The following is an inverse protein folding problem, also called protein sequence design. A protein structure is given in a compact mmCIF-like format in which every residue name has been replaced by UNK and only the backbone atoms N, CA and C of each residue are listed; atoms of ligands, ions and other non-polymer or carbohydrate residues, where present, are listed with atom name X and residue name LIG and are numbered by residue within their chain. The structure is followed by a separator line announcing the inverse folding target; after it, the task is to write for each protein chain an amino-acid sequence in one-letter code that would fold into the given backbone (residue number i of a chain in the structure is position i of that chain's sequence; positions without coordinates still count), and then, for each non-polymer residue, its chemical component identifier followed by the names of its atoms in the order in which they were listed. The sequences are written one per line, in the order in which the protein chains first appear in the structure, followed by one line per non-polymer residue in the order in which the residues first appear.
data_IF_885793238251
#
_entry.id   IF_885793238251
#
_cell.length_a   1.000
_cell.length_b   1.000
_cell.length_c   1.000
_cell.angle_alpha   90.00
_cell.angle_beta   90.00
_cell.angle_gamma   90.00
#
_symmetry.space_group_name_H-M   'P 1'
#
loop_
_entity.id
_entity.type
_entity.pdbx_description
1 polymer ?
#
# COMPACT_ATOMS: atom_id res chain seq x y z
N UNK A 1 39.62 1.37 16.65
CA UNK A 1 39.02 0.54 15.94
C UNK A 1 37.52 1.05 15.61
N UNK A 2 37.02 2.25 15.01
CA UNK A 2 35.37 2.76 15.36
C UNK A 2 34.83 2.29 14.68
N UNK A 3 33.58 1.84 15.43
CA UNK A 3 32.61 0.98 14.47
C UNK A 3 31.84 2.06 13.79
N UNK A 4 31.14 2.31 12.25
CA UNK A 4 30.22 3.51 11.89
C UNK A 4 28.75 3.30 12.36
N UNK A 5 28.50 4.15 13.65
CA UNK A 5 27.06 4.77 13.83
C UNK A 5 25.97 4.62 12.93
N UNK A 6 25.51 3.16 12.85
CA UNK A 6 24.46 3.17 11.75
C UNK A 6 23.09 4.62 11.82
N UNK A 7 23.86 5.46 10.80
CA UNK A 7 23.11 6.38 10.43
C UNK A 7 21.17 6.57 10.41
N UNK A 8 20.31 6.46 11.58
CA UNK A 8 18.93 6.59 10.90
C UNK A 8 18.61 7.42 9.44
N UNK A 9 18.70 6.92 8.26
CA UNK A 9 18.35 7.36 7.09
C UNK A 9 16.72 7.85 7.43
N UNK A 10 16.39 8.92 7.71
CA UNK A 10 15.23 9.05 7.58
C UNK A 10 14.75 9.65 6.11
N UNK A 11 14.42 9.54 5.17
CA UNK A 11 14.09 9.94 3.52
C UNK A 11 13.33 11.21 3.72
N UNK A 12 14.64 11.99 3.05
CA UNK A 12 14.33 13.49 2.72
C UNK A 12 13.19 13.62 2.03
N UNK A 13 12.83 13.36 1.10
CA UNK A 13 11.92 13.18 0.20
C UNK A 13 11.43 11.62 -0.03
N UNK A 14 9.61 11.63 0.35
CA UNK A 14 9.23 10.58 0.09
C UNK A 14 8.07 11.01 -1.20
N UNK A 15 7.79 10.04 -1.96
CA UNK A 15 7.28 9.98 -3.13
C UNK A 15 5.99 8.86 -3.19
N UNK A 16 4.67 9.28 -3.15
CA UNK A 16 4.17 8.33 -3.66
C UNK A 16 3.57 7.96 -4.76
N UNK A 17 3.27 6.41 -5.45
CA UNK A 17 2.90 6.16 -6.53
C UNK A 17 1.59 4.86 -6.04
N UNK A 18 0.71 5.54 -6.97
CA UNK A 18 -0.53 4.35 -6.45
C UNK A 18 -1.53 3.70 -7.52
N UNK A 19 -1.88 2.97 -7.53
CA UNK A 19 -2.51 1.63 -8.97
C UNK A 19 -3.94 2.12 -9.01
N UNK A 20 -4.63 2.23 -9.55
CA UNK A 20 -5.95 2.07 -9.61
C UNK A 20 -6.54 0.51 -9.61
N UNK A 21 -8.07 0.55 -8.72
CA UNK A 21 -8.50 -0.60 -8.65
C UNK A 21 -9.25 -1.42 -10.26
N UNK A 22 -8.97 -2.91 -10.27
CA UNK A 22 -9.16 -3.69 -11.28
C UNK A 22 -10.28 -2.68 -12.45
N UNK A 23 -11.25 -1.69 -12.21
CA UNK A 23 -12.51 -1.26 -13.18
C UNK A 23 -11.90 0.29 -13.40
N UNK A 24 -10.97 0.89 -12.66
CA UNK A 24 -10.35 1.86 -13.02
C UNK A 24 -9.43 2.93 -13.71
N UNK A 25 -8.94 3.70 -13.39
CA UNK A 25 -8.33 4.49 -14.11
C UNK A 25 -7.16 5.06 -13.20
N UNK A 26 -5.85 5.78 -14.06
CA UNK A 26 -5.06 6.63 -13.18
C UNK A 26 -6.37 7.86 -12.72
N UNK A 27 -7.07 8.16 -12.99
CA UNK A 27 -7.88 9.39 -12.68
C UNK A 27 -8.83 9.05 -11.43
N UNK A 28 -9.12 7.87 -11.44
CA UNK A 28 -10.15 7.29 -10.36
C UNK A 28 -8.91 7.63 -9.24
N UNK A 29 -7.92 7.90 -8.86
CA UNK A 29 -6.86 7.46 -7.54
C UNK A 29 -6.26 9.37 -7.92
N UNK A 30 -6.95 10.02 -8.44
CA UNK A 30 -6.51 11.79 -8.81
C UNK A 30 -7.47 12.24 -7.37
N UNK A 31 -8.50 11.81 -6.13
CA UNK A 31 -9.03 12.73 -5.13
C UNK A 31 -7.57 12.06 -4.08
N UNK A 32 -7.25 11.06 -4.08
CA UNK A 32 -5.88 10.69 -3.46
C UNK A 32 -4.51 11.28 -3.68
N UNK A 33 -4.31 11.18 -4.69
CA UNK A 33 -3.43 11.99 -5.25
C UNK A 33 -3.02 13.78 -4.73
N UNK A 34 -4.28 14.34 -5.12
CA UNK A 34 -4.31 15.44 -4.86
C UNK A 34 -4.61 16.19 -3.50
N UNK A 35 -5.42 14.96 -2.30
CA UNK A 35 -5.15 15.18 -1.03
C UNK A 35 -3.90 15.42 -0.53
N UNK A 36 -2.99 13.93 -0.86
CA UNK A 36 -2.03 13.91 -0.32
C UNK A 36 -0.76 14.69 -0.69
N UNK A 37 -0.94 15.87 -2.31
CA UNK A 37 -0.56 17.04 -2.54
C UNK A 37 -0.61 18.10 -1.55
N UNK A 38 -1.90 17.94 -1.04
CA UNK A 38 -2.25 19.51 -0.51
C UNK A 38 -1.84 18.83 1.07
N UNK A 39 -1.16 18.08 1.59
CA UNK A 39 -0.69 17.31 2.60
C UNK A 39 1.20 17.31 2.52
N UNK A 40 1.66 17.84 1.35
CA UNK A 40 2.62 18.13 1.47
C UNK A 40 3.64 16.89 0.79
N UNK A 41 3.02 16.10 0.23
CA UNK A 41 3.62 14.98 -0.68
C UNK A 41 3.86 15.07 -2.03
N UNK A 42 4.75 14.24 -2.45
CA UNK A 42 4.45 14.05 -4.00
C UNK A 42 4.15 12.98 -3.85
N UNK A 43 2.84 12.97 -4.97
CA UNK A 43 2.20 11.59 -5.64
C UNK A 43 1.49 11.58 -6.47
N UNK A 44 1.34 10.82 -7.37
CA UNK A 44 1.20 9.97 -8.88
C UNK A 44 0.19 9.04 -8.76
N UNK A 45 -0.98 9.08 -10.19
CA UNK A 45 -1.61 7.77 -10.04
C UNK A 45 -0.93 7.24 -11.41
N UNK A 46 -0.99 5.78 -11.03
CA UNK A 46 -0.54 4.93 -12.31
C UNK A 46 -1.64 4.42 -13.29
N UNK A 47 -1.32 4.20 -14.27
CA UNK A 47 -2.68 3.06 -15.40
C UNK A 47 -1.63 1.56 -14.83
N UNK A 48 -3.04 1.13 -14.62
CA UNK A 48 -2.55 -0.64 -15.00
C UNK A 48 -3.10 -1.43 -16.11
N UNK A 49 -2.27 -2.25 -16.36
CA UNK A 49 -3.00 -3.31 -17.30
C UNK A 49 -4.18 -3.76 -16.86
N UNK A 50 -5.13 -4.01 -17.46
CA UNK A 50 -6.24 -5.35 -17.33
C UNK A 50 -5.90 -6.45 -17.53
N UNK A 51 -5.40 -6.83 -16.08
CA UNK A 51 -4.66 -8.64 -16.24
C UNK A 51 -4.29 -9.09 -14.97
N UNK A 52 -4.34 -10.19 -14.35
CA UNK A 52 -3.90 -10.72 -12.99
C UNK A 52 -2.95 -9.53 -12.73
N UNK A 53 -2.73 -9.65 -11.33
CA UNK A 53 -2.09 -8.67 -10.48
C UNK A 53 -0.84 -9.49 -10.69
N UNK A 54 -0.26 -10.54 -10.65
CA UNK A 54 1.37 -10.96 -10.98
C UNK A 54 1.73 -10.07 -11.98
N UNK A 55 0.96 -10.49 -13.50
CA UNK A 55 1.65 -10.22 -14.82
C UNK A 55 1.25 -8.63 -14.71
N UNK A 56 0.93 -7.88 -14.16
CA UNK A 56 0.95 -6.23 -13.83
C UNK A 56 2.38 -6.00 -13.30
N UNK A 57 2.77 -6.50 -12.67
CA UNK A 57 4.09 -5.70 -11.95
C UNK A 57 4.70 -5.75 -12.54
N UNK A 58 4.93 -5.74 -13.99
CA UNK A 58 6.30 -5.11 -14.76
C UNK A 58 6.05 -4.07 -14.96
N UNK A 59 4.56 -3.98 -15.59
CA UNK A 59 4.20 -2.48 -15.80
C UNK A 59 3.90 -1.49 -15.30
N UNK A 60 3.80 -2.13 -13.80
CA UNK A 60 3.40 -0.95 -12.69
C UNK A 60 5.11 -0.68 -12.50
N UNK A 61 5.96 -1.65 -12.26
CA UNK A 61 7.53 -1.13 -11.69
C UNK A 61 8.00 -0.31 -13.12
N UNK A 62 7.60 -0.24 -14.40
CA UNK A 62 8.29 0.53 -14.90
C UNK A 62 7.84 2.22 -15.19
N UNK A 63 6.78 2.04 -14.12
CA UNK A 63 6.10 3.50 -13.89
C UNK A 63 6.78 4.63 -13.00
N UNK A 64 7.62 3.39 -12.02
CA UNK A 64 7.54 3.86 -10.52
C UNK A 64 9.43 4.36 -10.60
N UNK A 65 9.88 4.94 -10.24
CA UNK A 65 11.44 5.21 -10.84
C UNK A 65 12.20 4.18 -9.50
N UNK A 66 13.85 4.40 -9.97
CA UNK A 66 14.58 3.46 -8.93
C UNK A 66 15.00 5.03 -7.95
N UNK A 67 14.64 5.59 -7.18
CA UNK A 67 15.02 6.39 -6.28
C UNK A 67 14.72 5.97 -5.12
N UNK A 68 15.37 6.55 -3.75
CA UNK A 68 15.16 6.54 -2.15
C UNK A 68 13.79 7.12 -1.85
N UNK A 69 13.25 6.73 -1.57
CA UNK A 69 12.00 7.32 -0.33
C UNK A 69 10.54 7.31 -1.60
N UNK A 70 10.44 6.36 -2.37
CA UNK A 70 9.41 5.88 -2.98
C UNK A 70 8.63 4.66 -1.97
N UNK A 71 7.47 4.93 -1.62
CA UNK A 71 5.83 4.70 -1.48
C UNK A 71 5.81 3.69 -2.79
N UNK A 72 5.52 2.68 -2.30
CA UNK A 72 4.10 2.24 -3.66
C UNK A 72 2.82 1.44 -2.78
N UNK A 73 1.83 1.90 -3.58
CA UNK A 73 0.20 1.22 -3.13
C UNK A 73 -0.54 1.84 -4.20
N UNK A 74 -1.99 1.38 -3.71
CA UNK A 74 -2.58 1.24 -4.51
C UNK A 74 -4.49 0.71 -4.06
N UNK A 75 -5.42 1.33 -4.84
CA UNK A 75 -6.79 0.88 -4.29
C UNK A 75 -7.06 -0.38 -4.91
N UNK A 76 -7.63 -1.63 -3.95
CA UNK A 76 -7.52 -2.78 -4.63
C UNK A 76 -7.01 -3.50 -5.15
N UNK A 77 -7.18 -3.99 -6.61
CA UNK A 77 -6.18 -4.37 -7.75
C UNK A 77 -5.38 -3.77 -7.56
N UNK A 78 -4.60 -2.56 -7.53
CA UNK A 78 -3.80 -1.39 -7.78
C UNK A 78 -2.75 -1.78 -5.63
N UNK A 79 -3.19 -1.91 -4.95
CA UNK A 79 -2.69 -2.40 -3.83
C UNK A 79 -2.19 -3.55 -3.65
N UNK A 80 -2.64 -4.56 -4.45
CA UNK A 80 -2.31 -6.12 -4.71
C UNK A 80 -1.14 -5.96 -5.83
N UNK A 81 -1.23 -5.14 -6.66
CA UNK A 81 -0.46 -5.59 -7.77
C UNK A 81 1.45 -4.69 -7.09
N UNK A 82 0.97 -3.66 -5.96
CA UNK A 82 2.35 -3.37 -4.85
C UNK A 82 2.89 -4.08 -4.50
N UNK A 83 2.07 -4.35 -3.79
CA UNK A 83 2.31 -5.57 -2.78
C UNK A 83 3.20 -6.80 -3.33
N UNK A 84 2.73 -7.34 -4.44
CA UNK A 84 3.50 -8.04 -5.05
C UNK A 84 4.73 -7.51 -5.83
N UNK A 85 5.01 -6.58 -6.12
CA UNK A 85 5.92 -5.61 -6.64
C UNK A 85 7.18 -5.51 -5.24
N UNK A 86 6.69 -5.29 -4.54
CA UNK A 86 7.51 -5.22 -3.41
C UNK A 86 8.12 -6.36 -2.89
N UNK A 87 6.99 -7.44 -2.76
CA UNK A 87 7.56 -8.56 -2.29
C UNK A 87 9.05 -9.39 -3.24
N UNK A 88 8.59 -9.17 -4.39
CA UNK A 88 9.80 -9.54 -5.07
C UNK A 88 11.05 -8.76 -5.65
N UNK A 89 10.73 -7.49 -5.06
CA UNK A 89 11.92 -6.43 -4.72
C UNK A 89 13.14 -6.71 -4.36
N UNK A 90 14.46 -5.98 -4.93
CA UNK A 90 15.18 -6.45 -3.69
C UNK A 90 15.55 -5.27 -2.53
N UNK A 91 16.08 -5.34 -1.31
CA UNK A 91 16.44 -4.24 -0.38
C UNK A 91 16.17 -3.40 -1.16
N UNK A 92 15.76 -2.55 0.07
CA UNK A 92 15.97 -1.08 0.02
C UNK A 92 15.31 0.02 -1.32
N UNK A 93 14.74 -0.84 -2.23
CA UNK A 93 14.07 -0.47 -3.56
C UNK A 93 13.11 0.39 -3.09
N UNK A 94 11.70 -0.14 -2.18
CA UNK A 94 10.45 0.72 -1.69
C UNK A 94 10.92 1.11 -0.26
N UNK A 95 10.78 2.81 -0.18
CA UNK A 95 10.52 2.68 1.55
C UNK A 95 9.13 2.22 2.63
N UNK A 96 8.20 1.99 1.39
CA UNK A 96 6.61 1.66 2.29
C UNK A 96 6.12 0.87 1.58
N UNK A 97 4.89 0.50 2.24
CA UNK A 97 3.70 -0.21 1.26
C UNK A 97 2.38 0.46 2.00
N UNK A 98 1.28 0.71 0.42
CA UNK A 98 -0.16 1.89 1.27
C UNK A 98 -0.69 0.64 0.51
N UNK A 99 -2.21 0.03 1.01
CA UNK A 99 -3.23 -0.58 0.59
C UNK A 99 -4.07 0.14 0.61
N UNK A 100 -4.96 0.15 0.33
CA UNK A 100 -6.27 0.84 -0.24
C UNK A 100 -7.52 -0.05 -0.40
N UNK A 101 -8.15 -0.77 0.96
CA UNK A 101 -9.15 -1.90 0.67
C UNK A 101 -8.43 -2.89 -0.07
N UNK A 102 -7.43 -3.51 0.63
CA UNK A 102 -6.93 -4.82 0.08
C UNK A 102 -7.79 -5.84 -0.20
N UNK A 103 -7.81 -6.40 -1.83
CA UNK A 103 -9.07 -7.54 -2.01
C UNK A 103 -8.36 -8.68 -1.67
N UNK A 104 -8.29 -9.37 -0.34
CA UNK A 104 -7.96 -10.31 0.38
C UNK A 104 -8.50 -12.12 -0.21
N UNK A 105 -10.06 -11.47 -0.60
CA UNK A 105 -10.63 -12.82 -1.53
C UNK A 105 -11.31 -12.19 -2.60
N UNK A 106 -11.84 -13.20 -3.32
CA UNK A 106 -13.33 -12.87 -4.18
C UNK A 106 -14.16 -12.65 -2.87
N UNK A 107 -15.84 -12.12 -3.51
CA UNK A 107 -16.41 -11.88 -2.80
C UNK A 107 -17.38 -13.43 -2.75
N UNK A 108 -17.66 -13.98 -1.46
CA UNK A 108 -18.46 -15.03 -1.08
C UNK A 108 -17.24 -16.49 -1.62
N UNK A 109 -16.09 -15.75 -1.76
CA UNK A 109 -14.66 -17.06 -1.74
C UNK A 109 -13.65 -17.18 -1.05
N UNK A 110 -14.38 -17.10 0.65
CA UNK A 110 -12.73 -16.27 2.06
C UNK A 110 -11.78 -17.15 1.69
N UNK A 111 -12.06 -18.77 1.57
CA UNK A 111 -10.98 -19.71 1.19
C UNK A 111 -9.85 -19.67 0.46
N UNK A 112 -10.11 -18.46 -0.80
CA UNK A 112 -8.76 -17.88 -1.33
C UNK A 112 -8.19 -16.87 -0.51
N UNK A 113 -8.14 -16.16 0.51
CA UNK A 113 -7.36 -15.65 1.29
C UNK A 113 -6.00 -15.99 1.42
N UNK A 114 -5.83 -17.12 1.90
CA UNK A 114 -4.39 -17.69 1.75
C UNK A 114 -3.29 -17.71 0.80
N UNK A 115 -4.05 -17.93 -0.85
CA UNK A 115 -3.39 -17.97 -1.73
C UNK A 115 -3.07 -16.32 -2.07
N UNK A 116 -3.75 -15.17 -1.63
CA UNK A 116 -3.55 -13.65 -1.89
C UNK A 116 -2.57 -13.22 -0.82
N UNK A 117 -2.12 -13.89 -0.12
CA UNK A 117 -1.52 -13.11 0.89
C UNK A 117 0.28 -13.98 1.52
N UNK A 118 -0.17 -15.17 0.35
CA UNK A 118 1.06 -16.06 0.52
C UNK A 118 2.77 -15.12 0.22
N UNK A 119 2.70 -13.92 -0.44
CA UNK A 119 3.77 -13.56 -0.57
C UNK A 119 4.36 -12.06 0.65
N UNK A 120 3.28 -12.16 1.54
CA UNK A 120 3.56 -10.99 2.58
C UNK A 120 4.56 -11.66 2.76
N UNK A 121 4.80 -12.29 3.58
CA UNK A 121 6.39 -12.90 4.32
C UNK A 121 7.42 -12.43 4.19
N UNK A 122 7.27 -11.69 2.13
CA UNK A 122 8.36 -11.31 1.95
C UNK A 122 8.80 -9.81 2.03
N UNK A 123 7.62 -9.12 2.59
CA UNK A 123 7.57 -7.87 2.63
C UNK A 123 8.29 -7.45 3.76
N UNK A 124 9.19 -7.02 3.75
CA UNK A 124 10.36 -6.45 5.19
C UNK A 124 10.02 -5.26 5.44
N UNK A 125 9.67 -4.60 4.71
CA UNK A 125 9.27 -2.93 4.74
C UNK A 125 7.70 -2.74 5.37
N UNK A 126 7.93 -1.22 6.02
CA UNK A 126 6.46 -0.81 6.60
C UNK A 126 5.47 -1.05 5.45
N UNK A 127 4.06 -1.68 6.36
CA UNK A 127 2.70 -1.51 5.24
C UNK A 127 2.22 -0.92 6.20
N UNK A 128 1.04 -0.10 5.19
CA UNK A 128 -0.17 0.13 5.83
C UNK A 128 -1.10 -0.20 5.11
N UNK A 129 -2.63 -0.98 5.95
CA UNK A 129 -3.38 -1.46 5.01
C UNK A 129 -4.69 -0.77 5.81
N UNK A 130 -5.34 0.01 4.90
CA UNK A 130 -6.40 1.10 5.34
C UNK A 130 -7.93 0.18 4.64
N UNK A 131 -8.63 -0.27 5.64
CA UNK A 131 -10.03 -1.27 5.55
C UNK A 131 -11.18 -0.70 5.89
N UNK A 132 -12.61 -1.16 4.88
CA UNK A 132 -13.53 -0.96 5.47
C UNK A 132 -14.46 -2.39 6.57
N UNK A 133 -14.88 -2.50 7.52
CA UNK A 133 -15.07 -3.72 8.24
C UNK A 133 -16.47 -4.49 7.74
N UNK A 134 -16.74 -3.63 6.46
CA UNK A 134 -17.96 -4.70 5.91
C UNK A 134 -17.33 -4.93 4.21
N UNK A 135 -16.22 -4.78 4.18
CA UNK A 135 -15.73 -5.18 2.73
C UNK A 135 -15.96 -6.39 2.42
N UNK A 136 -16.52 -6.64 1.51
CA UNK A 136 -17.35 -8.19 0.39
C UNK A 136 -15.74 -8.77 -0.09
N UNK A 137 -14.47 -8.00 -0.72
CA UNK A 137 -13.62 -8.39 -0.59
C UNK A 137 -12.09 -8.53 0.44
N UNK A 138 -12.55 -8.00 1.75
CA UNK A 138 -12.17 -8.52 2.35
C UNK A 138 -12.55 -8.65 3.96
N UNK A 139 -13.40 -9.95 4.39
CA UNK A 139 -13.59 -10.36 6.12
C UNK A 139 -13.04 -9.66 6.64
N UNK A 140 -13.46 -9.16 7.94
CA UNK A 140 -12.32 -8.28 8.56
C UNK A 140 -11.63 -9.48 9.49
N UNK A 141 -12.41 -10.78 10.19
CA UNK A 141 -11.00 -11.18 10.68
C UNK A 141 -10.05 -12.30 10.01
N UNK A 142 -10.50 -12.27 8.57
CA UNK A 142 -9.73 -12.82 7.78
C UNK A 142 -8.24 -12.13 7.52
N UNK A 143 -8.82 -11.28 7.20
CA UNK A 143 -7.37 -9.75 6.81
C UNK A 143 -7.27 -9.52 8.53
N UNK A 144 -7.56 -9.57 9.58
CA UNK A 144 -6.94 -9.74 11.18
C UNK A 144 -5.96 -10.69 11.18
N UNK A 145 -6.65 -11.85 11.16
CA UNK A 145 -5.86 -13.02 11.05
C UNK A 145 -4.37 -13.12 10.10
N UNK A 146 -4.55 -12.57 9.16
CA UNK A 146 -3.15 -12.42 8.02
C UNK A 146 -2.50 -11.41 8.51
N UNK A 147 -2.72 -10.31 9.24
CA UNK A 147 -1.67 -9.31 9.59
C UNK A 147 -0.45 -9.66 10.00
N UNK A 148 -0.07 -10.58 10.84
CA UNK A 148 0.71 -11.17 11.56
C UNK A 148 2.14 -11.33 10.29
N UNK A 149 1.43 -11.98 9.14
CA UNK A 149 2.51 -12.49 8.02
C UNK A 149 3.26 -10.77 7.41
N UNK A 150 2.88 -9.61 7.65
CA UNK A 150 3.43 -8.33 7.46
C UNK A 150 4.44 -7.82 8.97
N UNK A 151 5.65 -8.19 8.85
CA UNK A 151 6.55 -8.15 9.99
C UNK A 151 6.40 -6.28 10.85
N UNK A 152 5.69 -5.55 9.50
CA UNK A 152 6.11 -3.73 9.79
C UNK A 152 4.62 -3.25 9.31
N UNK A 153 3.96 -4.61 9.67
CA UNK A 153 2.48 -4.23 8.98
C UNK A 153 1.49 -3.08 10.03
N UNK A 154 0.62 -1.88 9.70
CA UNK A 154 -0.65 -1.95 10.49
C UNK A 154 -1.86 -1.36 9.83
N UNK A 155 -2.79 -1.85 10.45
CA UNK A 155 -4.50 -1.94 9.99
C UNK A 155 -5.09 -0.84 10.82
N UNK A 156 -5.71 -0.41 9.68
CA UNK A 156 -6.94 0.67 9.98
C UNK A 156 -8.05 0.29 9.45
N UNK A 157 -9.25 0.65 10.25
CA UNK A 157 -10.22 -0.01 10.29
C UNK A 157 -11.57 0.89 10.02
N UNK A 158 -12.26 1.31 9.55
CA UNK A 158 -13.42 1.62 9.76
C UNK A 158 -14.78 0.85 9.98
N UNK A 159 -15.70 1.23 10.98
CA UNK A 159 -16.77 0.10 10.94
C UNK A 159 -18.14 0.45 10.42
N UNK A 160 -18.71 -0.51 9.41
CA UNK A 160 -19.61 -0.60 8.92
C UNK A 160 -18.87 0.24 7.24
N UNK A 161 -18.02 0.36 7.24
CA UNK A 161 -17.62 0.72 5.31
C UNK A 161 -17.37 -0.56 4.64
N UNK A 162 -17.73 -0.18 3.74
CA UNK A 162 -17.44 -1.39 2.19
C UNK A 162 -16.16 -0.85 1.31
N UNK A 163 -15.93 -1.91 0.21
CA UNK A 163 -14.69 -1.84 -0.30
C UNK A 163 -14.50 -0.53 -0.79
N UNK A 164 -15.14 0.71 -0.86
CA UNK A 164 -14.61 2.39 -1.00
C UNK A 164 -14.38 3.25 0.48
N UNK A 165 -13.33 3.62 0.23
CA UNK A 165 -12.92 4.90 1.14
C UNK A 165 -13.18 5.93 1.08
N UNK A 166 -13.84 6.42 0.10
CA UNK A 166 -14.24 7.95 -0.18
C UNK A 166 -15.05 8.58 0.52
N UNK A 167 -16.11 7.14 1.50
CA UNK A 167 -16.66 8.33 2.30
C UNK A 167 -15.95 8.94 3.48
N UNK A 168 -14.49 8.17 3.46
CA UNK A 168 -13.83 8.63 4.76
C UNK A 168 -12.24 9.21 4.15
N UNK A 169 -12.53 9.80 2.90
CA UNK A 169 -11.02 10.35 2.18
C UNK A 169 -10.32 10.55 3.07
N UNK A 170 -10.34 12.22 3.55
CA UNK A 170 -10.45 12.98 4.42
C UNK A 170 -9.27 12.00 5.58
N UNK A 171 -10.25 11.65 6.86
CA UNK A 171 -9.62 10.59 7.43
C UNK A 171 -8.46 9.54 7.07
N UNK A 172 -8.45 8.96 6.08
CA UNK A 172 -7.76 7.87 5.19
C UNK A 172 -6.18 8.63 4.92
N UNK A 173 -6.99 9.90 4.21
CA UNK A 173 -5.74 10.62 3.85
C UNK A 173 -4.71 10.93 5.01
N UNK A 174 -5.28 11.28 6.17
CA UNK A 174 -4.84 11.66 7.58
C UNK A 174 -3.45 10.96 7.86
N UNK A 175 -4.14 9.28 8.19
CA UNK A 175 -3.72 8.63 7.90
C UNK A 175 -2.48 7.48 7.28
N UNK A 176 -2.85 7.76 6.17
CA UNK A 176 -1.79 7.87 5.01
C UNK A 176 -0.16 9.00 5.15
N UNK A 177 -0.67 10.30 5.35
CA UNK A 177 0.10 11.56 5.95
C UNK A 177 0.93 10.95 7.02
N UNK A 178 0.12 10.12 7.91
CA UNK A 178 1.04 10.10 9.24
C UNK A 178 2.26 9.20 8.79
N UNK A 179 1.65 8.03 8.19
CA UNK A 179 2.44 6.60 7.80
C UNK A 179 3.96 7.33 7.42
N UNK A 180 3.55 8.47 6.60
CA UNK A 180 4.37 8.77 5.12
C UNK A 180 6.03 10.00 6.34
N UNK A 181 5.09 10.57 7.33
CA UNK A 181 6.02 11.09 8.05
C UNK A 181 6.79 10.43 8.73
N UNK A 182 6.36 9.15 9.11
CA UNK A 182 6.66 8.36 10.08
C UNK A 182 8.52 7.86 9.43
N UNK A 183 7.94 7.70 8.14
CA UNK A 183 9.16 7.15 7.29
C UNK A 183 10.30 8.03 6.57
N UNK A 184 10.03 9.38 6.77
CA UNK A 184 10.79 10.53 6.68
C UNK A 184 11.81 11.00 7.83
N UNK A 185 11.18 10.81 9.00
CA UNK A 185 11.89 10.81 10.27
C UNK A 185 12.72 9.53 10.41
N UNK A 186 12.35 8.39 10.23
CA UNK A 186 13.09 7.10 10.64
C UNK A 186 12.40 6.98 12.15
N UNK A 187 11.31 7.60 12.73
CA UNK A 187 11.00 6.78 13.58
C UNK A 187 10.56 5.48 13.82
N UNK A 188 11.05 4.70 14.86
CA UNK A 188 10.20 3.10 15.03
C UNK A 188 8.67 3.48 15.66
N UNK A 189 8.23 2.28 15.08
CA UNK A 189 7.23 1.98 15.69
C UNK A 189 6.70 1.10 16.47
#
# INVERSE_FOLDING_TARGET
MQVPRSSGYGWRVIRVYLGHGASGTSATMQPWVDGLVRRGFEAHALDLPRRRAEDAVPSFEAQVPEEPGVVVGGHSYGGRVASLAVAGAPPGRYAGLVCLSYPLHRPGAPETAAARTAHWPRIGIPALLLSGTSDPFARIDLLEDAMPALAHGTLVTWPRLGHSLKPVLDEALDRMAAFLRALETGEPR
#
